data_IF_584652360827
#
_entry.id   IF_584652360827
#
_cell.length_a   1.000
_cell.length_b   1.000
_cell.length_c   1.000
_cell.angle_alpha   90.00
_cell.angle_beta   90.00
_cell.angle_gamma   90.00
#
_symmetry.space_group_name_H-M   'P 1'
#
loop_
_entity.id
_entity.type
_entity.pdbx_description
1 polymer ?
#
# COMPACT_ATOMS: atom_id res chain seq x y z
N UNK A 1 -30.81 27.25 2.03
CA UNK A 1 -30.37 25.90 3.19
C UNK A 1 -31.04 25.05 2.69
N UNK A 2 -30.22 23.97 1.63
CA UNK A 2 -30.91 22.75 0.67
C UNK A 2 -30.66 21.39 2.16
N UNK A 3 -31.08 21.26 2.95
CA UNK A 3 -31.64 19.70 4.07
C UNK A 3 -31.84 18.49 3.15
N UNK A 4 -31.19 17.80 3.18
CA UNK A 4 -30.99 16.53 2.18
C UNK A 4 -31.83 15.25 3.28
N UNK A 5 -32.73 14.42 2.53
CA UNK A 5 -33.40 13.34 3.60
C UNK A 5 -32.66 12.31 2.87
N UNK A 6 -31.90 12.04 3.96
CA UNK A 6 -31.47 10.40 4.38
C UNK A 6 -31.92 9.74 3.60
N UNK A 7 -31.91 8.77 3.19
CA UNK A 7 -32.64 7.58 2.20
C UNK A 7 -32.68 6.53 3.21
N UNK A 8 -31.87 5.98 3.59
CA UNK A 8 -32.07 4.58 4.98
C UNK A 8 -33.10 5.57 6.66
N UNK A 9 -32.80 6.67 7.23
CA UNK A 9 -33.35 6.76 7.91
C UNK A 9 -33.87 8.21 8.29
N UNK A 10 -34.66 8.53 7.03
CA UNK A 10 -35.37 9.68 6.65
C UNK A 10 -35.02 11.01 7.76
N UNK A 11 -33.89 11.14 8.48
CA UNK A 11 -33.22 11.84 8.96
C UNK A 11 -33.17 13.10 7.80
N UNK A 12 -33.10 14.48 8.43
CA UNK A 12 -33.25 15.65 7.02
C UNK A 12 -31.20 16.53 7.76
N UNK A 13 -30.73 15.95 6.59
CA UNK A 13 -28.87 15.94 6.79
C UNK A 13 -28.67 17.10 5.71
N UNK A 14 -27.78 17.93 6.42
CA UNK A 14 -27.11 19.07 5.04
C UNK A 14 -26.63 18.20 4.21
N UNK A 15 -26.76 18.65 2.79
CA UNK A 15 -26.13 18.41 1.84
C UNK A 15 -24.82 18.20 1.68
N UNK A 16 -24.09 18.57 2.26
CA UNK A 16 -22.61 18.96 2.50
C UNK A 16 -21.95 17.73 3.68
N UNK A 17 -23.09 17.10 4.35
CA UNK A 17 -22.41 15.85 5.04
C UNK A 17 -22.09 14.36 4.34
N UNK A 18 -20.72 14.47 4.93
CA UNK A 18 -20.15 13.09 4.32
C UNK A 18 -20.25 11.35 4.49
N UNK A 19 -21.13 11.51 5.30
CA UNK A 19 -22.06 10.67 5.88
C UNK A 19 -22.88 11.10 7.23
N UNK A 20 -24.19 10.13 6.73
CA UNK A 20 -25.11 11.29 7.81
C UNK A 20 -24.84 10.45 9.41
N UNK A 21 -25.24 11.68 9.91
CA UNK A 21 -24.79 11.68 11.82
C UNK A 21 -25.59 10.76 12.36
N UNK A 22 -26.88 10.28 11.73
CA UNK A 22 -28.13 9.69 12.37
C UNK A 22 -27.76 8.13 12.36
N UNK A 23 -27.44 7.54 11.18
CA UNK A 23 -27.55 6.26 10.79
C UNK A 23 -25.91 5.68 10.31
N UNK A 24 -25.58 7.01 9.96
CA UNK A 24 -23.44 6.60 9.59
C UNK A 24 -23.78 6.03 8.12
N UNK A 25 -24.98 5.98 7.63
CA UNK A 25 -24.81 6.04 6.05
C UNK A 25 -24.08 7.20 4.99
N UNK A 26 -23.32 6.44 3.88
CA UNK A 26 -22.34 7.74 3.33
C UNK A 26 -23.01 8.31 2.48
N UNK A 27 -23.14 9.64 2.68
CA UNK A 27 -23.57 10.41 1.75
C UNK A 27 -22.79 11.11 0.68
N UNK A 28 -21.51 10.90 0.82
CA UNK A 28 -20.71 11.55 0.11
C UNK A 28 -20.89 10.82 -1.72
N UNK A 29 -21.74 11.62 -2.70
CA UNK A 29 -21.72 11.26 -3.98
C UNK A 29 -20.18 11.97 -4.27
N UNK A 30 -19.38 11.24 -4.37
CA UNK A 30 -17.57 11.36 -5.23
C UNK A 30 -18.08 11.00 -6.61
N UNK A 31 -18.61 12.23 -7.42
CA UNK A 31 -18.20 11.22 -8.82
C UNK A 31 -16.96 11.31 -8.92
N UNK A 32 -16.18 10.53 -9.65
CA UNK A 32 -14.79 10.84 -10.29
C UNK A 32 -13.41 10.64 -9.53
N UNK A 33 -13.49 9.07 -9.66
CA UNK A 33 -11.88 8.90 -10.20
C UNK A 33 -10.50 9.72 -9.80
N UNK A 34 -9.54 8.66 -9.01
CA UNK A 34 -8.69 9.01 -8.43
C UNK A 34 -8.67 8.05 -7.26
N UNK A 35 -7.53 6.82 -7.76
CA UNK A 35 -7.50 6.12 -6.34
C UNK A 35 -6.73 7.10 -5.47
N UNK A 36 -8.09 7.07 -4.38
CA UNK A 36 -7.36 7.29 -2.84
C UNK A 36 -6.74 6.64 -2.16
N UNK A 37 -5.91 5.81 -2.93
CA UNK A 37 -5.23 4.73 -2.56
C UNK A 37 -2.56 4.47 -2.40
N UNK A 38 -2.62 5.89 -2.91
CA UNK A 38 -1.42 6.04 -2.74
C UNK A 38 -0.26 6.25 -1.79
N UNK A 39 -1.11 6.66 -0.64
CA UNK A 39 -0.75 7.13 0.93
C UNK A 39 -0.71 5.56 1.91
N UNK A 40 -1.47 4.71 1.48
CA UNK A 40 -1.21 3.90 2.39
C UNK A 40 -0.60 2.31 1.74
N UNK A 41 -0.45 2.15 0.54
CA UNK A 41 -0.13 1.44 0.24
C UNK A 41 2.02 1.51 -0.50
N UNK A 42 1.94 2.94 -0.31
CA UNK A 42 3.55 3.63 -0.55
C UNK A 42 4.57 3.08 0.68
N UNK A 43 3.96 2.86 1.48
CA UNK A 43 4.81 2.48 3.02
C UNK A 43 5.09 0.60 3.27
N UNK A 44 3.77 0.20 2.31
CA UNK A 44 3.99 -1.18 2.41
C UNK A 44 4.91 -1.47 1.32
N UNK A 45 4.77 -1.12 0.29
CA UNK A 45 5.72 -1.82 -1.30
C UNK A 45 7.11 -0.90 -1.26
N UNK A 46 7.44 0.04 -0.52
CA UNK A 46 8.91 0.88 -0.25
C UNK A 46 9.68 0.13 0.57
N UNK A 47 9.36 -0.93 1.62
CA UNK A 47 10.09 -1.52 2.69
C UNK A 47 10.29 -2.94 1.73
N UNK A 48 8.81 -3.74 0.64
CA UNK A 48 9.85 -5.11 0.30
C UNK A 48 10.59 -4.95 -0.82
N UNK A 49 10.78 -3.73 -1.27
CA UNK A 49 11.77 -2.87 -2.27
C UNK A 49 13.36 -3.42 -1.88
N UNK A 50 13.06 -2.38 -0.98
CA UNK A 50 14.56 -2.23 0.08
C UNK A 50 14.99 -3.55 0.84
N UNK A 51 14.38 -4.56 1.10
CA UNK A 51 14.64 -5.50 1.82
C UNK A 51 14.97 -6.56 0.55
N UNK A 52 14.19 -6.90 -0.62
CA UNK A 52 14.99 -7.62 -1.58
C UNK A 52 16.19 -7.53 -2.17
N UNK A 53 16.18 -6.03 -2.54
CA UNK A 53 17.64 -5.45 -3.00
C UNK A 53 18.90 -5.83 -2.09
N UNK A 54 18.76 -5.55 -0.58
CA UNK A 54 19.71 -6.12 0.26
C UNK A 54 19.80 -7.41 0.17
N UNK A 55 18.77 -8.73 0.09
CA UNK A 55 18.77 -9.99 0.10
C UNK A 55 19.44 -10.56 -1.20
N UNK A 56 19.29 -10.22 -2.03
CA UNK A 56 19.84 -10.23 -3.64
C UNK A 56 21.47 -10.12 -3.30
N UNK A 57 21.92 -8.47 -2.87
CA UNK A 57 22.98 -8.60 -2.63
C UNK A 57 24.32 -9.72 -1.86
N UNK A 58 23.68 -9.79 -0.44
CA UNK A 58 23.82 -10.62 -0.11
C UNK A 58 24.57 -12.07 -0.64
N UNK A 59 23.31 -12.43 -1.21
CA UNK A 59 23.13 -13.77 -1.58
C UNK A 59 23.88 -14.24 -2.93
N UNK A 60 24.06 -12.90 -3.40
CA UNK A 60 25.33 -12.72 -4.61
C UNK A 60 26.49 -12.91 -4.18
N UNK A 61 26.90 -12.12 -2.55
CA UNK A 61 28.03 -12.03 -2.57
C UNK A 61 28.76 -13.17 -1.93
N UNK A 62 27.65 -13.77 -1.05
CA UNK A 62 28.09 -14.96 -0.67
C UNK A 62 28.26 -16.39 -2.00
N UNK A 63 27.43 -16.13 -2.88
CA UNK A 63 27.70 -17.23 -3.81
C UNK A 63 29.08 -16.83 -4.33
N UNK A 64 29.53 -15.86 -4.63
CA UNK A 64 30.59 -15.28 -5.79
C UNK A 64 32.13 -15.59 -4.80
N UNK A 65 31.98 -15.62 -3.61
CA UNK A 65 32.98 -16.02 -2.46
C UNK A 65 33.14 -17.56 -2.48
N UNK A 66 32.52 -18.11 -2.57
CA UNK A 66 32.03 -19.63 -2.16
C UNK A 66 32.51 -19.96 -3.68
N UNK A 67 32.30 -19.99 -5.01
CA UNK A 67 32.87 -20.30 -6.14
C UNK A 67 34.29 -19.84 -6.12
N UNK A 68 34.75 -18.76 -5.60
CA UNK A 68 36.14 -18.32 -6.08
C UNK A 68 37.10 -19.29 -4.88
N UNK A 69 36.81 -19.73 -3.96
CA UNK A 69 37.41 -20.39 -2.55
C UNK A 69 37.50 -22.16 -3.62
N UNK A 70 36.40 -22.95 -4.41
CA UNK A 70 36.76 -23.70 -4.71
C UNK A 70 37.55 -24.05 -5.83
N UNK A 71 36.86 -22.95 -6.85
CA UNK A 71 38.19 -22.56 -7.93
C UNK A 71 40.12 -22.48 -7.46
N UNK A 72 39.94 -21.58 -6.48
CA UNK A 72 41.81 -21.60 -5.92
C UNK A 72 42.09 -22.89 -5.20
N UNK A 73 40.72 -24.03 -4.50
CA UNK A 73 41.59 -25.23 -3.83
C UNK A 73 41.71 -25.92 -5.05
N UNK A 74 40.78 -26.20 -6.07
CA UNK A 74 40.60 -27.19 -7.30
C UNK A 74 41.88 -26.46 -8.18
N UNK A 75 42.84 -25.43 -8.41
CA UNK A 75 44.25 -25.33 -8.72
C UNK A 75 45.28 -25.73 -8.04
N UNK A 76 44.98 -26.22 -6.41
CA UNK A 76 46.68 -26.45 -5.43
C UNK A 76 46.38 -27.83 -5.65
N UNK A 77 45.36 -28.47 -5.61
CA UNK A 77 45.23 -29.74 -5.78
C UNK A 77 45.70 -30.49 -7.24
#
# INVERSE_FOLDING_TARGET
>A
MALTTCPECEAKISDKAFACPSCGYPMAKQQKNGSAWPGVFGGVAGTYISAQALASIIVGSVMMLCFAAIMIAAIIS
#
